data_IF_137648863877
#
_entry.id   IF_137648863877
#
_cell.length_a   1.000
_cell.length_b   1.000
_cell.length_c   1.000
_cell.angle_alpha   90.00
_cell.angle_beta   90.00
_cell.angle_gamma   90.00
#
_symmetry.space_group_name_H-M   'P 1'
#
loop_
_entity.id
_entity.type
_entity.pdbx_description
1 polymer ?
#
# COMPACT_ATOMS: atom_id res chain seq x y z
N UNK A 1 51.77 46.29 -23.53
CA UNK A 1 52.40 45.59 -24.46
C UNK A 1 52.29 43.87 -24.65
N UNK A 2 51.19 43.50 -24.94
CA UNK A 2 49.66 43.83 -26.19
C UNK A 2 48.53 42.95 -25.49
N UNK A 3 47.36 43.68 -26.11
CA UNK A 3 46.13 44.09 -25.70
C UNK A 3 45.31 43.50 -26.69
N UNK A 4 43.60 42.36 -26.28
CA UNK A 4 42.44 42.58 -26.93
C UNK A 4 42.27 41.27 -27.70
N UNK A 5 41.03 40.64 -26.27
CA UNK A 5 39.95 40.70 -26.33
C UNK A 5 39.07 39.96 -27.28
N UNK A 6 37.85 39.00 -26.59
CA UNK A 6 36.98 38.83 -27.14
C UNK A 6 35.67 37.91 -26.30
N UNK A 7 35.06 38.58 -25.79
CA UNK A 7 33.71 38.30 -24.93
C UNK A 7 32.62 37.79 -25.99
N UNK A 8 32.22 36.93 -25.67
CA UNK A 8 30.65 36.56 -26.37
C UNK A 8 29.87 35.35 -25.35
N UNK A 9 28.77 35.85 -24.87
CA UNK A 9 27.75 34.92 -23.67
C UNK A 9 27.40 33.43 -24.05
N UNK A 10 27.00 32.99 -22.77
CA UNK A 10 25.79 32.09 -22.77
C UNK A 10 25.40 30.79 -22.75
N UNK A 11 25.20 29.96 -22.11
CA UNK A 11 24.08 29.31 -22.09
C UNK A 11 24.73 27.57 -22.03
N UNK A 12 23.57 27.24 -20.69
CA UNK A 12 23.23 25.95 -20.11
C UNK A 12 24.93 24.52 -20.33
N UNK A 13 24.93 23.73 -19.28
CA UNK A 13 24.31 23.23 -18.17
C UNK A 13 24.75 21.88 -17.52
N UNK A 14 24.81 21.82 -16.10
CA UNK A 14 25.04 20.94 -15.51
C UNK A 14 25.74 19.60 -15.60
N UNK A 15 26.64 18.93 -15.22
CA UNK A 15 26.82 17.59 -14.46
C UNK A 15 27.99 17.52 -13.58
N UNK A 16 27.72 18.14 -12.15
CA UNK A 16 28.14 17.34 -10.79
C UNK A 16 27.84 16.08 -10.76
N UNK A 17 29.27 15.41 -10.62
CA UNK A 17 28.99 13.70 -10.12
C UNK A 17 29.90 14.18 -8.75
N UNK A 18 29.09 13.61 -7.71
CA UNK A 18 29.59 13.13 -6.32
C UNK A 18 29.32 12.30 -6.00
N UNK A 19 30.40 12.59 -4.69
CA UNK A 19 30.91 11.10 -4.58
C UNK A 19 30.79 10.14 -3.20
N UNK A 20 30.16 9.20 -3.23
CA UNK A 20 29.59 8.22 -2.13
C UNK A 20 31.38 7.82 -1.17
N UNK A 21 30.53 8.12 -0.33
CA UNK A 21 31.64 8.30 1.27
C UNK A 21 30.78 6.94 1.98
N UNK A 22 31.46 5.83 2.54
CA UNK A 22 30.94 4.87 3.12
C UNK A 22 32.25 4.64 4.43
N UNK A 23 31.53 4.82 5.51
CA UNK A 23 32.74 4.79 6.75
C UNK A 23 32.91 3.44 7.05
N UNK A 24 34.10 2.98 7.59
CA UNK A 24 34.62 1.54 7.36
C UNK A 24 34.56 1.20 9.37
N UNK A 25 34.27 -0.25 8.66
CA UNK A 25 34.90 -0.75 10.78
C UNK A 25 35.54 -2.23 10.06
N UNK A 26 36.73 -2.55 10.66
CA UNK A 26 37.93 -3.37 10.08
C UNK A 26 38.08 -3.86 11.29
N UNK A 27 38.83 -5.18 11.03
CA UNK A 27 39.55 -5.94 11.91
C UNK A 27 38.72 -7.05 13.17
N UNK A 28 39.64 -8.15 12.62
CA UNK A 28 40.88 -8.97 12.66
C UNK A 28 40.42 -10.30 12.13
N UNK A 29 41.13 -10.78 10.75
CA UNK A 29 42.08 -11.49 10.47
C UNK A 29 42.16 -12.84 11.68
N UNK A 30 42.65 -14.03 10.91
CA UNK A 30 43.68 -14.68 10.63
C UNK A 30 43.18 -15.73 9.71
N UNK A 31 44.43 -15.68 9.18
CA UNK A 31 45.19 -16.34 7.69
C UNK A 31 45.48 -17.85 8.10
N UNK A 32 45.22 -18.13 6.80
CA UNK A 32 46.11 -19.95 6.71
C UNK A 32 44.56 -20.88 6.26
N UNK A 33 44.60 -21.53 5.20
CA UNK A 33 46.17 -22.24 4.50
C UNK A 33 45.52 -23.51 3.97
N UNK A 34 46.15 -23.50 2.72
CA UNK A 34 45.23 -24.30 1.24
C UNK A 34 45.56 -25.64 1.87
N UNK A 35 44.78 -26.49 1.91
CA UNK A 35 44.73 -27.71 1.51
C UNK A 35 43.49 -29.14 0.54
N UNK A 36 44.69 -29.00 -0.81
CA UNK A 36 43.83 -29.90 -1.59
C UNK A 36 44.06 -31.57 -1.04
N UNK A 37 42.42 -32.18 -0.86
CA UNK A 37 42.89 -33.30 -1.07
C UNK A 37 42.29 -33.83 -2.18
N UNK A 38 42.94 -35.23 -2.84
CA UNK A 38 42.70 -36.01 -3.71
C UNK A 38 41.40 -36.73 -4.41
N UNK A 39 41.18 -37.35 -5.18
CA UNK A 39 40.20 -38.12 -5.54
C UNK A 39 41.18 -39.94 -5.09
N UNK A 40 40.67 -40.56 -5.60
CA UNK A 40 40.99 -41.91 -6.17
C UNK A 40 40.37 -42.36 -7.24
N UNK A 41 41.32 -42.81 -8.45
CA UNK A 41 40.81 -43.47 -9.98
C UNK A 41 40.28 -44.83 -9.38
N UNK A 42 39.70 -44.69 -10.35
CA UNK A 42 39.04 -46.90 -11.11
C UNK A 42 37.71 -46.96 -11.41
N UNK A 43 37.74 -46.59 -13.15
CA UNK A 43 37.59 -47.44 -13.50
C UNK A 43 37.23 -47.40 -15.33
N UNK A 44 37.97 -47.81 -16.12
CA UNK A 44 37.80 -47.83 -17.68
C UNK A 44 36.39 -48.55 -18.32
N UNK A 45 36.08 -47.82 -19.52
CA UNK A 45 34.85 -48.36 -20.13
C UNK A 45 34.56 -47.53 -21.31
N UNK A 46 35.15 -47.97 -22.67
CA UNK A 46 34.85 -47.54 -23.89
C UNK A 46 34.26 -45.95 -24.25
N UNK A 47 34.97 -45.65 -25.44
CA UNK A 47 34.66 -44.34 -26.13
C UNK A 47 33.53 -45.00 -27.64
N UNK A 48 32.88 -44.32 -27.71
CA UNK A 48 32.04 -44.10 -29.14
C UNK A 48 32.09 -43.07 -29.69
N UNK A 49 32.38 -42.28 -30.62
CA UNK A 49 32.56 -41.25 -31.32
C UNK A 49 30.78 -40.89 -31.92
N UNK A 50 30.28 -39.93 -32.37
CA UNK A 50 30.37 -39.19 -33.27
C UNK A 50 28.97 -38.56 -33.05
N UNK A 51 29.19 -36.78 -33.65
CA UNK A 51 28.43 -36.28 -33.91
C UNK A 51 28.16 -34.51 -33.33
N UNK A 52 28.63 -33.79 -33.73
CA UNK A 52 28.63 -32.36 -33.61
C UNK A 52 28.05 -31.74 -34.32
N UNK A 53 26.95 -31.03 -34.18
CA UNK A 53 26.03 -29.95 -34.31
C UNK A 53 26.68 -28.54 -33.84
N UNK A 54 26.83 -27.52 -34.72
CA UNK A 54 26.98 -26.20 -33.96
C UNK A 54 26.14 -25.65 -33.73
N UNK A 55 26.16 -25.19 -32.32
CA UNK A 55 25.14 -24.35 -31.95
C UNK A 55 25.27 -22.88 -32.72
N UNK A 56 24.24 -22.47 -33.40
CA UNK A 56 24.45 -20.57 -33.65
C UNK A 56 23.56 -20.13 -32.17
N UNK A 57 23.64 -19.19 -32.22
CA UNK A 57 23.18 -17.91 -31.32
C UNK A 57 21.88 -17.50 -31.80
N UNK A 58 20.55 -18.28 -31.30
CA UNK A 58 19.71 -17.58 -31.84
C UNK A 58 19.45 -15.73 -31.04
N UNK A 59 19.68 -14.65 -32.03
CA UNK A 59 19.03 -13.43 -31.76
C UNK A 59 17.81 -13.37 -31.73
N UNK A 60 17.20 -13.50 -30.64
CA UNK A 60 16.00 -13.16 -30.42
C UNK A 60 15.42 -11.78 -30.93
N UNK A 61 14.75 -11.29 -31.62
CA UNK A 61 14.11 -10.09 -31.93
C UNK A 61 13.55 -9.75 -30.44
N UNK A 62 14.15 -8.44 -29.73
CA UNK A 62 13.13 -8.08 -28.72
C UNK A 62 12.18 -7.00 -29.69
N UNK A 63 10.73 -7.66 -30.71
CA UNK A 63 9.59 -7.22 -31.25
C UNK A 63 8.41 -7.11 -31.16
N UNK A 64 7.89 -7.85 -30.53
CA UNK A 64 6.28 -8.14 -30.41
C UNK A 64 6.26 -8.66 -28.81
N UNK A 65 6.58 -8.19 -27.95
CA UNK A 65 5.64 -8.74 -26.58
C UNK A 65 4.09 -7.84 -26.64
N UNK A 66 2.80 -8.89 -26.49
CA UNK A 66 1.24 -7.98 -26.44
C UNK A 66 1.60 -7.37 -25.37
N UNK A 67 1.00 -6.10 -25.34
CA UNK A 67 0.91 -5.13 -24.53
C UNK A 67 -0.04 -5.72 -23.17
N UNK A 68 0.44 -5.67 -21.75
CA UNK A 68 -0.12 -5.81 -20.60
C UNK A 68 -1.42 -5.65 -20.53
N UNK A 69 -2.07 -6.70 -20.26
CA UNK A 69 -3.77 -6.63 -19.99
C UNK A 69 -3.67 -5.64 -18.90
N UNK A 70 -4.60 -4.65 -19.01
CA UNK A 70 -5.25 -3.49 -17.79
C UNK A 70 -5.29 -4.01 -16.41
N UNK A 71 -3.86 -3.51 -15.67
CA UNK A 71 -3.85 -3.72 -14.04
C UNK A 71 -4.93 -3.28 -12.99
N UNK A 72 -6.19 -2.59 -14.21
CA UNK A 72 -7.73 -1.92 -13.39
C UNK A 72 -8.82 -2.39 -13.98
N UNK A 73 -9.72 -3.06 -13.06
CA UNK A 73 -10.79 -2.85 -13.61
C UNK A 73 -11.39 -1.23 -14.45
N UNK A 74 -12.02 -1.17 -15.44
CA UNK A 74 -12.39 0.55 -16.03
C UNK A 74 -13.84 0.33 -14.48
N UNK A 75 -14.32 1.54 -14.32
CA UNK A 75 -15.12 2.14 -13.56
C UNK A 75 -16.44 2.35 -14.13
N UNK A 76 -17.29 1.33 -13.64
CA UNK A 76 -18.67 1.04 -13.68
C UNK A 76 -19.38 2.01 -13.80
N UNK A 77 -20.53 3.28 -13.84
CA UNK A 77 -21.00 3.58 -13.12
C UNK A 77 -22.37 2.77 -12.74
N UNK A 78 -22.30 2.57 -11.65
CA UNK A 78 -23.73 1.78 -11.43
C UNK A 78 -25.27 2.53 -11.21
N UNK A 79 -25.87 2.01 -11.85
CA UNK A 79 -27.71 2.97 -12.05
C UNK A 79 -28.38 2.67 -10.86
N UNK A 80 -28.41 3.60 -9.57
CA UNK A 80 -29.27 3.82 -9.16
C UNK A 80 -30.70 3.74 -9.61
N UNK A 81 -31.33 2.48 -9.00
CA UNK A 81 -32.98 2.44 -9.92
C UNK A 81 -33.57 3.07 -8.52
N UNK A 82 -34.83 4.46 -9.06
CA UNK A 82 -35.74 5.04 -8.14
C UNK A 82 -36.94 4.10 -8.07
N UNK A 83 -37.45 3.15 -6.92
CA UNK A 83 -38.88 3.43 -6.76
C UNK A 83 -39.58 4.46 -6.31
N UNK A 84 -41.14 4.63 -6.29
CA UNK A 84 -41.76 5.85 -6.19
C UNK A 84 -42.49 5.99 -4.38
N UNK A 85 -42.73 6.55 -4.41
CA UNK A 85 -42.75 7.60 -3.09
C UNK A 85 -44.32 7.38 -2.77
N UNK A 86 -44.97 7.22 -1.62
CA UNK A 86 -45.83 7.60 -1.10
C UNK A 86 -46.10 8.30 -0.09
N UNK A 87 -47.76 9.21 -0.65
CA UNK A 87 -47.82 10.32 0.17
C UNK A 87 -48.46 9.42 1.76
N UNK A 88 -48.11 10.65 2.33
CA UNK A 88 -49.40 10.81 3.42
C UNK A 88 -49.16 12.09 4.19
N UNK A 89 -50.05 12.99 4.60
CA UNK A 89 -49.96 14.07 4.97
C UNK A 89 -50.26 14.09 6.79
N UNK A 90 -49.48 14.86 8.00
CA UNK A 90 -49.66 15.17 9.09
C UNK A 90 -48.89 15.62 9.74
N UNK A 91 -49.38 17.35 9.81
CA UNK A 91 -48.65 17.71 10.93
C UNK A 91 -47.85 18.35 11.53
N UNK A 92 -47.55 19.67 11.71
CA UNK A 92 -46.69 20.65 12.73
C UNK A 92 -45.71 20.24 13.60
N UNK A 93 -45.01 19.70 14.12
CA UNK A 93 -44.38 20.67 15.85
C UNK A 93 -42.62 20.64 15.38
N UNK A 94 -42.32 22.24 15.19
CA UNK A 94 -41.12 22.80 15.14
C UNK A 94 -40.16 21.74 16.05
N UNK A 95 -39.26 21.05 15.67
CA UNK A 95 -38.25 20.42 16.47
C UNK A 95 -37.03 20.66 15.79
N UNK A 96 -36.17 22.29 16.28
CA UNK A 96 -34.94 22.11 15.38
C UNK A 96 -33.58 21.03 16.01
N UNK A 97 -33.46 20.12 14.93
CA UNK A 97 -32.72 19.59 15.36
C UNK A 97 -31.48 20.44 14.31
N UNK A 98 -30.31 20.17 15.48
CA UNK A 98 -29.91 21.34 14.47
C UNK A 98 -28.97 20.86 13.59
N UNK A 99 -28.86 20.70 11.93
CA UNK A 99 -28.41 20.36 11.05
C UNK A 99 -26.45 20.26 11.30
N UNK A 100 -26.51 19.67 12.52
CA UNK A 100 -25.18 19.63 13.24
C UNK A 100 -24.33 19.20 11.91
N UNK A 101 -23.38 20.21 11.72
CA UNK A 101 -22.05 20.39 10.66
C UNK A 101 -21.63 19.23 9.78
N UNK A 102 -22.37 18.94 8.72
CA UNK A 102 -21.45 18.18 7.82
C UNK A 102 -20.40 18.35 7.93
N UNK A 103 -19.62 17.90 8.38
CA UNK A 103 -18.23 18.10 8.67
C UNK A 103 -17.46 18.70 7.44
N UNK A 104 -17.47 20.03 7.15
CA UNK A 104 -17.26 19.90 5.92
C UNK A 104 -16.07 19.46 5.34
N UNK A 105 -16.76 19.29 3.78
CA UNK A 105 -15.38 19.09 3.38
C UNK A 105 -14.49 20.24 2.75
N UNK A 106 -14.23 21.02 2.72
CA UNK A 106 -13.93 22.34 2.83
C UNK A 106 -12.95 22.47 4.11
N UNK A 107 -13.69 22.29 5.36
CA UNK A 107 -12.30 22.32 6.50
C UNK A 107 -11.32 20.95 6.20
N UNK A 108 -11.91 19.82 5.86
CA UNK A 108 -11.25 19.06 6.03
C UNK A 108 -9.79 19.27 4.79
N UNK A 109 -10.61 19.69 4.07
CA UNK A 109 -9.45 20.00 2.96
C UNK A 109 -8.33 21.20 3.21
N UNK A 110 -8.95 21.98 4.09
CA UNK A 110 -7.81 23.15 4.41
C UNK A 110 -7.06 22.69 5.61
N UNK A 111 -7.80 21.22 6.39
CA UNK A 111 -6.76 20.66 7.69
C UNK A 111 -5.78 19.84 6.69
N UNK A 112 -6.58 19.11 5.99
CA UNK A 112 -5.49 18.55 5.08
C UNK A 112 -4.18 19.41 4.09
N UNK A 113 -4.19 20.27 3.82
CA UNK A 113 -3.36 21.20 2.98
C UNK A 113 -2.19 21.48 4.20
N UNK A 114 -2.00 21.68 5.23
CA UNK A 114 -1.52 21.56 6.27
C UNK A 114 -0.78 20.62 6.23
N UNK A 115 -1.00 19.14 6.00
CA UNK A 115 -0.41 17.72 6.81
C UNK A 115 1.18 18.02 5.85
N UNK A 116 2.13 17.85 6.30
CA UNK A 116 3.57 17.25 6.40
C UNK A 116 3.91 15.49 5.42
N UNK A 117 3.03 14.68 6.05
CA UNK A 117 2.56 13.38 5.86
C UNK A 117 1.30 13.24 5.45
N UNK A 118 0.93 12.28 4.46
CA UNK A 118 -0.56 11.65 4.88
C UNK A 118 -0.38 10.43 4.58
N UNK A 119 -0.78 9.65 5.34
CA UNK A 119 -1.11 8.32 5.62
C UNK A 119 -2.96 7.98 5.07
N UNK A 120 -2.57 6.84 4.05
CA UNK A 120 -4.06 6.30 3.92
C UNK A 120 -3.71 4.88 4.46
N UNK A 121 -5.29 4.60 4.83
CA UNK A 121 -5.59 2.77 4.65
C UNK A 121 -6.01 2.47 3.44
N UNK A 122 -5.95 1.18 3.30
CA UNK A 122 -5.79 0.47 1.94
C UNK A 122 -6.83 0.04 1.33
N UNK A 123 -7.45 -1.14 2.06
CA UNK A 123 -9.53 -1.90 1.77
C UNK A 123 -10.35 -0.87 2.30
N UNK A 124 -11.13 -1.18 1.57
CA UNK A 124 -12.45 0.21 1.76
C UNK A 124 -11.89 1.41 1.47
N UNK A 125 -10.75 2.34 1.42
CA UNK A 125 -10.43 3.31 1.21
C UNK A 125 -9.74 4.04 -0.33
N UNK A 126 -8.31 3.22 -0.39
CA UNK A 126 -7.48 3.68 -1.69
C UNK A 126 -8.40 2.55 -2.95
N UNK A 127 -8.53 1.36 -2.08
CA UNK A 127 -9.53 0.52 -3.29
C UNK A 127 -10.71 0.25 -2.20
N UNK A 128 -11.51 -0.44 -3.81
CA UNK A 128 -12.74 -0.09 -3.01
C UNK A 128 -13.56 -1.71 -2.42
N UNK A 129 -12.17 -2.63 -2.60
CA UNK A 129 -12.30 -3.73 -2.08
C UNK A 129 -11.94 -4.35 -1.09
N UNK A 130 -12.17 -5.24 -0.25
CA UNK A 130 -10.96 -5.56 1.33
C UNK A 130 -10.55 -6.91 0.70
N UNK A 131 -9.12 -6.77 0.76
CA UNK A 131 -8.43 -7.36 -0.36
C UNK A 131 -8.05 -9.16 0.38
N UNK A 132 -8.46 -9.05 1.65
CA UNK A 132 -8.55 -10.37 1.98
C UNK A 132 -10.14 -11.08 2.05
N UNK A 133 -11.19 -10.40 1.85
CA UNK A 133 -12.40 -10.81 1.61
C UNK A 133 -12.39 -11.68 0.15
N UNK A 134 -11.87 -11.16 -1.14
CA UNK A 134 -11.73 -10.93 -2.19
C UNK A 134 -10.85 -12.44 -2.68
N UNK A 135 -9.70 -12.15 -1.94
CA UNK A 135 -8.67 -13.59 -1.57
C UNK A 135 -9.56 -14.78 -1.26
N UNK A 136 -10.12 -14.77 0.28
CA UNK A 136 -11.19 -15.67 0.58
C UNK A 136 -11.67 -16.07 -0.57
N UNK A 137 -12.88 -15.23 -1.24
CA UNK A 137 -13.30 -15.66 -2.08
C UNK A 137 -12.92 -16.47 -3.54
N UNK A 138 -12.09 -15.64 -4.05
CA UNK A 138 -11.23 -16.60 -4.80
C UNK A 138 -10.62 -17.97 -4.43
N UNK A 139 -10.07 -18.42 -3.18
CA UNK A 139 -9.75 -19.67 -2.65
C UNK A 139 -10.94 -20.29 -2.23
N UNK A 140 -12.17 -20.22 -2.29
CA UNK A 140 -13.57 -20.99 -2.05
C UNK A 140 -13.84 -20.59 -0.71
N UNK A 141 -13.31 -19.90 -0.24
CA UNK A 141 -13.42 -19.72 1.74
C UNK A 141 -13.76 -18.16 1.98
N UNK A 142 -14.65 -17.48 1.21
CA UNK A 142 -15.25 -16.57 1.10
C UNK A 142 -16.46 -16.51 2.42
N UNK A 143 -17.12 -17.51 2.78
CA UNK A 143 -18.22 -17.81 3.58
C UNK A 143 -17.67 -17.94 4.80
N UNK A 144 -16.72 -18.76 5.11
CA UNK A 144 -16.39 -19.23 6.27
C UNK A 144 -15.78 -17.84 6.75
N UNK A 145 -14.75 -17.19 6.56
CA UNK A 145 -13.94 -16.24 6.45
C UNK A 145 -14.96 -14.97 7.07
N UNK A 146 -16.32 -14.26 5.93
CA UNK A 146 -17.16 -13.93 6.18
C UNK A 146 -17.95 -13.99 7.60
N UNK A 147 -18.53 -15.31 7.97
CA UNK A 147 -18.74 -15.49 9.16
C UNK A 147 -17.76 -15.47 10.45
N UNK A 148 -16.33 -15.75 10.52
CA UNK A 148 -15.36 -15.70 11.38
C UNK A 148 -15.24 -13.83 11.35
N UNK A 149 -15.46 -13.00 10.42
CA UNK A 149 -15.03 -11.63 10.32
C UNK A 149 -16.42 -11.03 11.64
N UNK A 150 -17.31 -11.51 11.08
CA UNK A 150 -18.76 -11.23 11.99
C UNK A 150 -18.65 -11.38 13.49
N UNK A 151 -17.92 -12.71 13.87
CA UNK A 151 -17.79 -13.18 15.26
C UNK A 151 -16.90 -12.21 15.86
N UNK A 152 -15.70 -11.68 15.21
CA UNK A 152 -14.56 -11.12 15.18
C UNK A 152 -14.94 -9.38 15.99
N UNK A 153 -16.04 -8.96 14.90
CA UNK A 153 -16.43 -7.60 15.18
C UNK A 153 -17.15 -7.73 16.60
N UNK A 154 -17.41 -9.23 17.03
CA UNK A 154 -18.61 -9.39 18.28
C UNK A 154 -17.62 -9.03 19.66
N UNK A 155 -16.54 -8.67 19.44
CA UNK A 155 -15.30 -8.12 20.71
C UNK A 155 -14.67 -9.58 21.14
N UNK A 156 -15.15 -10.51 20.56
CA UNK A 156 -14.69 -11.88 21.59
C UNK A 156 -13.39 -12.46 21.02
N UNK A 157 -12.52 -11.88 20.50
CA UNK A 157 -11.10 -12.29 19.97
C UNK A 157 -10.40 -11.07 19.41
N UNK A 158 -8.78 -11.17 19.73
CA UNK A 158 -8.06 -10.07 19.55
C UNK A 158 -8.19 -9.67 17.32
N UNK A 159 -7.59 -8.36 17.19
CA UNK A 159 -7.40 -8.17 15.58
C UNK A 159 -6.55 -9.52 15.24
N UNK A 160 -5.53 -9.78 15.87
CA UNK A 160 -4.24 -10.80 15.64
C UNK A 160 -4.57 -12.09 15.54
N UNK A 161 -5.76 -12.37 16.54
CA UNK A 161 -6.31 -14.19 16.40
C UNK A 161 -7.22 -13.96 15.23
N UNK A 162 -8.03 -12.86 15.45
CA UNK A 162 -8.58 -12.99 14.65
C UNK A 162 -8.32 -13.18 12.70
N UNK A 163 -7.20 -12.21 12.49
CA UNK A 163 -6.06 -12.35 11.44
C UNK A 163 -5.63 -13.92 11.02
N UNK A 164 -5.14 -14.03 12.10
CA UNK A 164 -4.59 -15.85 12.24
C UNK A 164 -5.49 -16.43 11.86
N UNK A 165 -6.55 -16.75 12.30
CA UNK A 165 -7.83 -17.60 12.05
C UNK A 165 -8.42 -17.38 10.88
N UNK A 166 -8.71 -16.25 10.04
CA UNK A 166 -8.68 -15.80 8.60
C UNK A 166 -7.69 -16.85 7.41
N UNK A 167 -6.51 -16.11 7.95
CA UNK A 167 -5.49 -17.18 7.30
C UNK A 167 -5.35 -18.55 7.51
N UNK A 168 -5.85 -18.96 8.43
CA UNK A 168 -5.95 -20.45 9.02
C UNK A 168 -7.13 -21.32 7.96
N UNK A 169 -7.99 -20.15 7.96
CA UNK A 169 -8.97 -20.87 6.83
C UNK A 169 -8.68 -20.91 5.27
N UNK A 170 -8.08 -19.45 4.68
CA UNK A 170 -7.35 -19.46 3.50
C UNK A 170 -6.57 -20.58 2.85
N UNK A 171 -5.68 -20.34 3.60
CA UNK A 171 -3.99 -21.00 3.65
C UNK A 171 -3.63 -20.69 2.10
N UNK A 172 -3.38 -19.32 1.73
CA UNK A 172 -3.50 -18.67 0.13
C UNK A 172 -2.19 -19.52 -0.21
N UNK A 173 -1.64 -20.00 -1.29
CA UNK A 173 -0.49 -20.33 -1.83
C UNK A 173 -0.28 -19.25 -2.45
N UNK A 174 1.51 -19.04 -2.33
CA UNK A 174 2.08 -18.33 -3.24
C UNK A 174 1.61 -18.23 -5.11
N UNK A 175 1.60 -19.43 -5.51
CA UNK A 175 0.47 -19.53 -7.10
C UNK A 175 -0.40 -18.74 -6.83
N UNK A 176 -1.39 -18.98 -6.02
CA UNK A 176 -2.83 -18.19 -5.84
C UNK A 176 -2.81 -16.79 -6.06
N UNK A 177 -2.07 -16.52 -4.74
CA UNK A 177 -1.91 -14.77 -4.84
C UNK A 177 -1.46 -14.10 -6.57
N UNK A 178 -0.76 -14.77 -6.90
CA UNK A 178 0.14 -14.48 -8.04
C UNK A 178 -1.22 -14.65 -9.31
N UNK A 179 -2.04 -15.69 -8.97
CA UNK A 179 -3.38 -15.77 -10.09
C UNK A 179 -4.44 -15.03 -9.93
N UNK A 180 -4.53 -14.78 -8.62
CA UNK A 180 -5.55 -13.70 -7.88
C UNK A 180 -5.38 -12.47 -8.59
N UNK A 181 -4.07 -12.06 -7.96
CA UNK A 181 -3.32 -10.72 -8.90
C UNK A 181 -3.70 -10.44 -10.92
N UNK A 182 -3.56 -11.41 -11.07
CA UNK A 182 -3.64 -11.36 -12.34
C UNK A 182 -5.46 -11.65 -13.05
N UNK A 183 -6.09 -11.99 -12.45
CA UNK A 183 -7.28 -12.09 -12.56
C UNK A 183 -8.23 -11.41 -12.02
N UNK A 184 -7.91 -10.91 -10.96
CA UNK A 184 -8.40 -9.92 -10.13
C UNK A 184 -8.01 -8.75 -9.98
N UNK A 185 -7.89 -7.63 -10.55
CA UNK A 185 -7.29 -6.50 -10.41
C UNK A 185 -7.85 -5.40 -9.24
N UNK A 186 -7.54 -4.82 -7.98
CA UNK A 186 -8.16 -4.03 -7.23
C UNK A 186 -9.07 -2.73 -8.42
N UNK A 187 -9.52 -2.35 -7.59
CA UNK A 187 -10.37 -1.02 -8.19
C UNK A 187 -9.94 0.33 -7.24
N UNK A 188 -9.44 0.73 -7.57
CA UNK A 188 -9.10 2.00 -6.93
C UNK A 188 -10.10 3.02 -6.87
N UNK A 189 -10.03 3.54 -5.86
CA UNK A 189 -11.50 4.57 -5.46
C UNK A 189 -11.70 6.04 -6.42
N UNK A 190 -12.24 6.42 -7.18
CA UNK A 190 -12.41 7.40 -7.43
C UNK A 190 -12.20 8.61 -6.91
N UNK A 191 -11.31 9.82 -7.27
CA UNK A 191 -9.96 10.71 -7.21
C UNK A 191 -9.23 10.42 -6.13
N UNK A 192 -8.53 9.23 -5.92
CA UNK A 192 -7.27 8.70 -5.36
C UNK A 192 -6.00 9.39 -6.04
N UNK A 193 -5.97 9.24 -7.57
CA UNK A 193 -4.70 9.75 -8.33
C UNK A 193 -4.54 10.37 -8.40
N UNK A 194 -6.31 11.41 -8.24
CA UNK A 194 -5.66 13.03 -8.62
C UNK A 194 -5.04 13.66 -7.01
N UNK A 195 -5.72 13.13 -5.59
CA UNK A 195 -5.57 13.21 -4.78
C UNK A 195 -4.14 13.01 -4.64
N UNK A 196 -3.37 12.25 -4.29
CA UNK A 196 -2.32 11.51 -4.68
C UNK A 196 -1.36 12.56 -4.90
N UNK A 197 -1.40 13.09 -6.66
CA UNK A 197 -0.51 13.73 -7.09
C UNK A 197 -0.54 15.69 -6.69
N UNK A 198 -1.72 15.63 -6.15
CA UNK A 198 -2.05 17.47 -5.18
C UNK A 198 -1.13 17.02 -3.87
N UNK A 199 -1.13 16.15 -3.34
CA UNK A 199 -0.26 16.13 -2.21
C UNK A 199 1.22 16.07 -2.00
N UNK A 200 1.68 15.18 -3.60
CA UNK A 200 3.10 15.39 -3.72
C UNK A 200 3.48 17.06 -4.33
N UNK A 201 2.54 17.31 -5.08
CA UNK A 201 2.69 18.85 -5.41
C UNK A 201 2.76 19.37 -4.32
N UNK A 202 2.10 19.76 -3.27
CA UNK A 202 2.23 20.36 -1.91
C UNK A 202 3.59 19.71 -1.37
N UNK A 203 4.17 19.03 -1.67
CA UNK A 203 5.11 18.45 -0.93
C UNK A 203 4.87 17.86 0.33
N UNK A 204 3.71 16.78 0.23
CA UNK A 204 3.33 16.10 1.50
C UNK A 204 3.87 14.44 1.26
N UNK A 205 4.31 14.10 2.00
CA UNK A 205 4.68 12.43 1.68
C UNK A 205 3.87 11.95 1.95
N UNK A 206 3.52 11.09 1.10
CA UNK A 206 2.21 9.87 0.90
C UNK A 206 2.50 8.06 1.42
N UNK A 207 1.88 7.76 2.46
CA UNK A 207 2.08 6.18 2.95
C UNK A 207 1.04 5.85 2.61
N UNK A 208 1.22 4.36 2.65
CA UNK A 208 0.20 3.43 3.19
C UNK A 208 0.22 2.31 4.17
N UNK A 209 -0.99 2.43 5.14
CA UNK A 209 -0.76 1.98 6.38
C UNK A 209 -2.07 1.04 6.46
N UNK A 210 -1.71 -0.59 6.32
CA UNK A 210 -3.00 -1.32 5.95
C UNK A 210 -2.98 -2.53 7.03
N UNK A 211 -4.64 -3.14 7.35
CA UNK A 211 -4.18 -4.47 8.02
C UNK A 211 -3.94 -5.73 7.14
N UNK A 212 -3.90 -5.02 5.73
CA UNK A 212 -3.99 -6.21 4.54
C UNK A 212 -2.50 -6.74 4.41
N UNK A 213 -2.57 -6.96 3.32
CA UNK A 213 -1.11 -7.89 2.71
C UNK A 213 0.31 -7.09 1.74
N UNK A 214 1.16 -6.95 2.31
CA UNK A 214 1.97 -6.03 1.67
C UNK A 214 2.23 -6.97 -0.23
N UNK A 215 2.18 -8.01 -0.82
CA UNK A 215 1.88 -8.85 -1.60
C UNK A 215 0.68 -8.53 -2.62
N UNK A 216 -0.55 -8.38 -1.61
CA UNK A 216 -1.39 -7.84 -2.46
C UNK A 216 -1.72 -6.24 -2.86
N UNK A 217 -1.02 -5.29 -1.76
CA UNK A 217 -1.33 -3.63 -2.05
C UNK A 217 0.02 -3.15 -2.97
N UNK A 218 1.50 -4.21 -2.98
CA UNK A 218 2.23 -3.63 -4.05
C UNK A 218 1.85 -2.79 -5.33
N UNK A 219 0.54 -3.95 -6.33
CA UNK A 219 0.39 -3.76 -7.51
C UNK A 219 -0.27 -2.38 -7.07
N UNK A 220 -0.90 -1.95 -6.32
CA UNK A 220 -1.64 -0.50 -6.09
C UNK A 220 -0.57 0.50 -5.66
N UNK A 221 0.29 0.13 -4.57
CA UNK A 221 1.43 1.15 -4.56
C UNK A 221 1.95 1.74 -5.65
N UNK A 222 2.50 0.39 -6.63
CA UNK A 222 2.72 0.29 -8.25
C UNK A 222 2.60 1.85 -9.02
N UNK A 223 0.86 1.58 -9.52
CA UNK A 223 0.21 2.18 -9.98
C UNK A 223 0.14 3.36 -9.44
N UNK A 224 -0.22 3.92 -8.41
CA UNK A 224 0.20 4.85 -7.59
C UNK A 224 1.20 5.66 -7.16
N UNK A 225 2.16 5.37 -7.96
CA UNK A 225 3.65 5.82 -7.76
C UNK A 225 3.94 5.37 -6.34
N UNK A 226 3.44 4.94 -5.52
CA UNK A 226 4.03 5.07 -4.24
C UNK A 226 5.07 4.06 -4.16
N UNK A 227 6.32 4.47 -3.46
CA UNK A 227 7.77 4.31 -3.01
C UNK A 227 7.44 2.81 -2.02
N UNK A 228 7.12 1.61 -2.20
CA UNK A 228 7.61 0.05 -1.23
C UNK A 228 7.84 0.71 0.44
N UNK A 229 9.37 1.35 0.33
CA UNK A 229 9.51 2.22 1.33
C UNK A 229 8.45 2.67 2.22
N UNK A 230 7.28 3.25 1.68
CA UNK A 230 6.30 3.76 2.30
C UNK A 230 4.76 3.05 2.33
N UNK A 231 5.01 1.84 2.48
CA UNK A 231 3.89 0.92 2.27
C UNK A 231 4.39 0.04 3.77
N UNK A 232 3.17 -0.02 4.77
CA UNK A 232 3.41 -0.73 5.91
C UNK A 232 2.06 -1.70 5.91
N UNK A 233 2.35 -2.54 5.95
CA UNK A 233 1.32 -4.04 5.97
C UNK A 233 1.86 -4.94 6.25
N UNK A 234 1.21 -5.98 6.92
CA UNK A 234 1.16 -7.21 6.94
C UNK A 234 1.78 -8.27 6.17
N UNK A 235 2.93 -9.12 6.36
CA UNK A 235 3.81 -9.89 5.66
C UNK A 235 3.18 -11.43 5.88
N UNK A 236 3.03 -12.33 4.61
CA UNK A 236 2.53 -13.81 4.77
C UNK A 236 4.02 -14.26 4.32
N UNK A 237 4.45 -15.64 4.94
CA UNK A 237 5.41 -16.22 5.26
C UNK A 237 4.81 -17.68 3.95
N UNK A 238 5.38 -17.81 3.67
CA UNK A 238 5.80 -19.43 2.58
C UNK A 238 6.85 -20.56 2.67
N UNK A 239 5.76 -21.36 2.88
CA UNK A 239 7.26 -22.92 3.02
C UNK A 239 8.00 -23.26 1.31
N UNK A 240 9.13 -23.37 1.37
CA UNK A 240 9.84 -23.61 -0.07
C UNK A 240 9.04 -23.75 -0.97
N UNK A 241 7.77 -25.14 -0.51
CA UNK A 241 6.96 -25.59 -1.96
C UNK A 241 5.77 -23.88 -2.49
N UNK A 242 5.86 -23.07 -1.72
CA UNK A 242 4.78 -22.11 -2.32
C UNK A 242 3.80 -22.30 -1.41
N UNK A 243 3.50 -23.38 -0.43
CA UNK A 243 2.33 -23.19 0.43
C UNK A 243 2.40 -22.44 1.78
N UNK A 244 1.31 -21.91 2.29
CA UNK A 244 1.13 -20.84 3.55
C UNK A 244 1.59 -21.28 4.66
N UNK A 245 2.98 -20.37 5.20
CA UNK A 245 3.17 -21.60 6.84
C UNK A 245 2.38 -20.51 7.78
N UNK A 246 2.43 -19.05 7.74
CA UNK A 246 2.15 -18.58 8.73
C UNK A 246 2.54 -16.28 7.99
N UNK A 247 2.17 -16.03 9.21
CA UNK A 247 2.22 -14.42 8.64
C UNK A 247 3.20 -13.73 9.75
N UNK A 248 3.78 -12.46 9.30
CA UNK A 248 4.61 -11.64 10.42
C UNK A 248 3.61 -11.35 11.12
N UNK A 249 3.86 -11.71 12.36
CA UNK A 249 3.11 -11.35 13.87
C UNK A 249 4.18 -9.98 14.80
N UNK A 250 5.49 -9.75 13.95
CA UNK A 250 5.74 -8.58 14.05
C UNK A 250 5.43 -7.22 14.00
N UNK A 251 5.07 -7.41 12.45
CA UNK A 251 4.61 -6.04 11.92
C UNK A 251 3.58 -5.28 12.81
N UNK A 252 3.74 -3.98 12.83
CA UNK A 252 2.30 -3.49 13.57
C UNK A 252 1.62 -3.45 13.10
N UNK A 253 0.82 -3.15 12.02
CA UNK A 253 -0.23 -3.84 11.47
C UNK A 253 -0.89 -5.14 11.52
N UNK A 254 -0.02 -5.88 12.29
CA UNK A 254 -0.75 -6.82 12.80
C UNK A 254 -1.79 -6.95 13.98
N UNK A 255 -1.60 -5.77 14.90
CA UNK A 255 -2.40 -6.23 15.74
C UNK A 255 -2.98 -4.66 16.35
N UNK A 256 -4.37 -4.30 16.96
CA UNK A 256 -5.06 -3.12 17.64
C UNK A 256 -3.71 -2.36 17.89
N UNK A 257 -4.44 -1.43 17.29
CA UNK A 257 -3.33 -0.03 17.63
C UNK A 257 -1.94 0.24 16.91
N UNK A 258 -2.48 -0.84 16.06
CA UNK A 258 -0.62 -0.89 14.58
C UNK A 258 -0.45 0.33 13.36
N UNK A 259 -1.30 0.76 13.13
CA UNK A 259 -1.47 1.76 12.40
C UNK A 259 -1.06 3.25 13.34
N UNK A 260 -1.00 3.49 14.21
CA UNK A 260 -0.48 4.38 15.46
C UNK A 260 0.81 3.74 15.96
N UNK A 261 1.17 2.78 15.95
CA UNK A 261 2.53 2.26 15.63
C UNK A 261 3.51 2.75 14.74
N UNK A 262 2.44 1.96 13.50
CA UNK A 262 3.41 2.86 11.98
C UNK A 262 3.57 3.97 12.00
N UNK A 263 2.63 5.11 12.07
CA UNK A 263 2.84 6.56 12.17
C UNK A 263 3.73 6.98 13.26
N UNK A 264 3.81 6.37 14.53
CA UNK A 264 5.27 7.28 15.51
C UNK A 264 6.48 6.74 14.23
N UNK A 265 6.75 5.54 13.85
CA UNK A 265 8.07 5.11 13.00
C UNK A 265 8.16 5.95 12.01
N UNK A 266 6.74 6.46 11.19
CA UNK A 266 6.57 7.06 10.04
C UNK A 266 7.31 8.65 9.94
N UNK A 267 6.84 9.14 11.75
CA UNK A 267 7.54 10.26 12.35
C UNK A 267 8.30 10.42 12.34
N UNK A 268 9.51 9.52 13.15
CA UNK A 268 10.62 8.90 12.99
C UNK A 268 11.79 9.30 11.95
N UNK A 269 11.25 8.63 10.99
CA UNK A 269 11.97 8.52 9.98
C UNK A 269 12.24 9.47 8.53
N UNK A 270 10.84 10.49 8.76
CA UNK A 270 10.87 11.39 7.83
C UNK A 270 11.90 12.45 8.14
N UNK A 271 12.62 12.58 7.63
CA UNK A 271 14.01 13.82 7.93
C UNK A 271 14.19 14.67 6.81
N UNK A 272 13.05 15.66 6.74
CA UNK A 272 13.19 16.78 5.66
C UNK A 272 11.60 17.85 5.65
N UNK A 273 12.21 19.06 5.26
CA UNK A 273 10.80 20.04 5.20
C UNK A 273 10.84 20.53 6.60
N UNK A 274 10.47 22.22 6.59
CA UNK A 274 10.68 22.89 7.39
C UNK A 274 9.84 22.42 8.74
N UNK A 275 10.88 22.37 9.76
CA UNK A 275 10.13 21.20 10.94
C UNK A 275 11.19 20.66 11.68
N UNK A 276 10.97 20.40 13.30
CA UNK A 276 11.68 19.09 13.29
C UNK A 276 10.98 17.91 13.51
N UNK A 277 11.31 16.80 13.27
CA UNK A 277 10.48 15.77 13.40
C UNK A 277 8.93 15.05 14.05
N UNK A 278 9.32 16.10 15.31
CA UNK A 278 8.10 16.07 16.14
C UNK A 278 6.97 17.10 15.75
N UNK A 279 7.27 18.22 14.84
CA UNK A 279 6.38 19.40 14.67
C UNK A 279 5.46 18.44 13.40
N UNK A 280 5.70 17.70 12.77
CA UNK A 280 5.03 17.07 11.91
C UNK A 280 3.86 17.16 11.60
N UNK A 281 3.09 17.76 10.96
CA UNK A 281 1.69 17.23 11.31
C UNK A 281 1.25 15.85 10.08
N UNK A 282 0.56 15.18 10.64
CA UNK A 282 0.01 13.97 9.81
C UNK A 282 -0.98 13.97 10.06
N UNK A 283 -1.33 13.61 8.72
CA UNK A 283 -2.93 12.69 8.48
C UNK A 283 -3.08 11.75 8.22
N UNK A 284 -4.03 10.94 8.77
CA UNK A 284 -4.85 9.44 8.60
C UNK A 284 -6.21 9.65 7.94
N UNK A 285 -6.02 9.36 6.72
CA UNK A 285 -7.15 8.66 6.38
C UNK A 285 -8.09 7.42 5.75
N UNK A 286 -8.96 6.75 6.42
CA UNK A 286 -9.24 6.06 6.36
C UNK A 286 -10.69 5.84 6.62
N UNK A 287 -11.64 4.14 6.55
CA UNK A 287 -12.87 4.34 6.90
C UNK A 287 -13.28 3.79 7.98
N UNK A 288 -12.00 3.12 8.34
CA UNK A 288 -12.24 2.19 9.96
C UNK A 288 -11.91 2.55 10.97
N UNK A 289 -12.27 1.93 12.30
CA UNK A 289 -12.35 2.46 13.34
C UNK A 289 -10.67 1.62 14.13
N UNK A 290 -10.14 1.73 13.47
CA UNK A 290 -8.44 1.55 13.59
C UNK A 290 -7.84 2.56 12.93
N UNK A 291 -8.22 2.96 11.94
CA UNK A 291 -7.69 4.70 11.41
C UNK A 291 -7.73 5.85 12.25
N UNK A 292 -9.25 5.98 12.79
CA UNK A 292 -9.69 6.72 13.20
C UNK A 292 -8.65 6.72 14.84
N UNK A 293 -8.53 5.59 15.51
CA UNK A 293 -7.54 5.43 16.61
C UNK A 293 -6.51 5.43 16.38
N UNK A 294 -5.93 5.64 14.82
CA UNK A 294 -4.37 6.15 14.87
C UNK A 294 -4.18 7.62 15.04
N UNK A 295 -5.17 8.44 15.62
CA UNK A 295 -5.40 9.56 15.62
C UNK A 295 -5.42 10.23 17.08
N UNK A 296 -4.94 10.15 18.12
CA UNK A 296 -3.61 10.36 18.24
C UNK A 296 -2.57 8.86 18.01
N UNK A 297 -1.45 9.40 17.44
CA UNK A 297 -0.39 9.54 17.25
C UNK A 297 -0.67 10.95 16.02
N UNK A 298 -1.39 10.93 14.98
CA UNK A 298 -1.81 11.69 13.54
C UNK A 298 -2.23 12.90 14.67
N UNK A 299 -2.18 13.62 14.01
CA UNK A 299 -2.91 15.23 14.22
C UNK A 299 -4.16 15.22 13.35
N UNK A 300 -4.26 14.62 12.44
CA UNK A 300 -5.60 14.80 11.60
C UNK A 300 -5.83 13.51 11.25
N UNK A 301 -6.96 13.74 11.40
CA UNK A 301 -8.41 11.95 11.13
C UNK A 301 -9.19 12.29 10.09
N UNK A 302 -9.68 12.03 9.06
CA UNK A 302 -10.42 12.26 7.58
C UNK A 302 -11.03 11.07 7.49
N UNK A 303 -12.37 10.71 8.00
CA UNK A 303 -12.95 9.51 7.68
C UNK A 303 -13.59 9.49 6.33
N UNK A 304 -13.30 8.52 6.04
CA UNK A 304 -13.82 8.03 4.92
C UNK A 304 -15.14 7.24 4.24
N UNK A 305 -16.00 7.85 4.08
CA UNK A 305 -17.37 7.11 3.36
C UNK A 305 -17.61 6.73 2.24
N UNK A 306 -16.71 6.74 0.94
CA UNK A 306 -16.81 6.50 -0.25
C UNK A 306 -17.33 5.04 -0.96
N UNK A 307 -17.16 4.40 -0.43
CA UNK A 307 -16.53 2.58 -0.37
C UNK A 307 -17.60 2.08 0.95
N UNK A 308 -17.71 2.65 2.14
CA UNK A 308 -18.51 1.60 3.06
C UNK A 308 -18.79 3.04 4.17
N UNK A 309 -20.05 3.13 4.68
CA UNK A 309 -20.20 3.82 5.42
C UNK A 309 -20.10 3.19 6.79
N UNK A 310 -18.96 3.60 7.70
CA UNK A 310 -18.69 3.12 8.88
C UNK A 310 -19.61 4.43 10.08
N UNK A 311 -20.87 3.81 10.82
CA UNK A 311 -21.43 4.88 11.48
C UNK A 311 -20.61 5.17 12.80
N UNK A 312 -20.17 4.71 13.44
CA UNK A 312 -19.09 4.54 14.90
C UNK A 312 -17.89 5.70 14.19
N UNK A 313 -17.18 5.52 13.21
CA UNK A 313 -16.28 6.65 12.32
C UNK A 313 -17.24 7.88 11.49
N UNK A 314 -18.40 7.62 11.33
CA UNK A 314 -18.69 9.26 10.85
C UNK A 314 -19.52 9.49 11.79
N UNK A 315 -19.69 9.28 13.42
CA UNK A 315 -20.20 9.89 14.45
C UNK A 315 -19.12 10.43 15.08
N UNK A 316 -18.11 9.61 14.96
CA UNK A 316 -16.53 10.19 15.79
C UNK A 316 -15.40 10.87 15.12
N UNK A 317 -15.44 10.83 14.12
CA UNK A 317 -14.26 11.49 13.19
C UNK A 317 -14.37 13.01 13.32
N UNK A 318 -13.31 13.87 13.65
CA UNK A 318 -13.76 15.41 13.51
C UNK A 318 -13.81 15.78 11.82
N UNK A 319 -13.55 15.19 10.66
CA UNK A 319 -13.55 15.34 9.21
C UNK A 319 -14.28 14.01 8.51
N UNK A 320 -15.13 13.80 7.96
CA UNK A 320 -15.26 13.38 7.07
C UNK A 320 -16.07 13.38 5.55
N UNK A 321 -15.30 12.61 5.02
CA UNK A 321 -15.90 12.70 3.32
C UNK A 321 -16.83 11.29 2.92
N UNK A 322 -16.90 11.78 1.91
CA UNK A 322 -17.82 10.55 1.05
C UNK A 322 -17.09 10.24 -0.78
N UNK A 323 -16.34 11.38 -0.85
CA UNK A 323 -15.67 11.28 -1.87
C UNK A 323 -14.18 12.08 -2.53
N UNK A 324 -13.36 11.66 -2.92
CA UNK A 324 -11.87 12.11 -2.57
C UNK A 324 -11.93 13.57 -3.36
N UNK A 325 -12.69 14.14 -4.25
CA UNK A 325 -13.10 15.29 -5.18
C UNK A 325 -13.17 16.41 -4.09
N UNK A 326 -13.85 15.89 -3.02
CA UNK A 326 -13.97 16.80 -1.92
C UNK A 326 -12.73 17.26 -1.55
N UNK A 327 -11.56 16.73 -1.25
CA UNK A 327 -10.29 17.28 -0.82
C UNK A 327 -9.40 17.66 -1.55
N UNK A 328 -9.28 17.74 -2.69
CA UNK A 328 -9.07 18.70 -3.91
C UNK A 328 -9.04 19.59 -4.08
N UNK A 329 -7.87 20.81 -4.48
CA UNK A 329 -7.62 22.01 -4.55
C UNK A 329 -7.14 22.86 -5.97
#
# INVERSE_FOLDING_TARGET
VCVCSCFVEDILSSRRLFRIIYPSIMNRALFGGLVAISAPEGARGAASRTGGEAFEPILARRDSLPPASPIFKPIVPSKLAASPLHHSNGSNMTNDRPAELTKRAADAREALKKAHIVCFDVDSTIITEEGIDELAQYCGKGSEVAALTKEAMGGSMTFQEALKRRLDLIKPSQRQIREFLKTHPSTISPGVKELIEQLRKNNAAVFLISGGFDCLIEPVADALQIPLCNLYANRLFFNYNGTYASFDVTQPTSRSGGKGEAIKAIKSQVTGGAGSGADKIVAMIGDGMTDLEACPPANIFIGYGGNAVREEVQKRATYYVTNFADLLW
#
